data_IF_137048267108
#
_entry.id   IF_137048267108
#
_cell.length_a   1.000
_cell.length_b   1.000
_cell.length_c   1.000
_cell.angle_alpha   90.00
_cell.angle_beta   90.00
_cell.angle_gamma   90.00
#
_symmetry.space_group_name_H-M   'P 1'
#
loop_
_entity.id
_entity.type
_entity.pdbx_description
1 polymer ?
#
# COMPACT_ATOMS: atom_id res chain seq x y z
N UNK A 1 -15.53 15.30 -13.83
CA UNK A 1 -14.14 16.19 -14.27
C UNK A 1 -13.23 15.87 -15.15
N UNK A 2 -12.41 16.34 -15.99
CA UNK A 2 -11.63 15.82 -16.89
C UNK A 2 -9.75 16.57 -16.54
N UNK A 3 -9.05 15.31 -16.94
CA UNK A 3 -7.91 16.11 -16.51
C UNK A 3 -7.28 17.55 -16.72
N UNK A 4 -7.97 18.65 -17.64
CA UNK A 4 -7.32 20.01 -17.76
C UNK A 4 -8.40 20.74 -16.62
N UNK A 5 -9.79 20.23 -16.15
CA UNK A 5 -10.21 20.79 -15.23
C UNK A 5 -9.72 20.81 -13.54
N UNK A 6 -9.25 19.08 -13.50
CA UNK A 6 -8.59 19.00 -12.27
C UNK A 6 -7.39 19.55 -12.40
N UNK A 7 -6.11 19.27 -12.65
CA UNK A 7 -5.38 20.35 -12.74
C UNK A 7 -5.76 22.08 -12.72
N UNK A 8 -6.44 22.31 -13.01
CA UNK A 8 -6.50 24.44 -13.07
C UNK A 8 -7.05 24.39 -11.59
N UNK A 9 -8.06 23.49 -10.86
CA UNK A 9 -8.51 23.16 -9.44
C UNK A 9 -7.55 22.81 -8.38
N UNK A 10 -6.08 22.17 -8.88
CA UNK A 10 -5.07 21.89 -8.04
C UNK A 10 -4.06 23.28 -7.98
N UNK A 11 -4.40 24.60 -9.14
CA UNK A 11 -3.13 25.56 -9.33
C UNK A 11 -2.64 24.94 -10.83
N UNK A 12 -2.38 23.96 -11.03
CA UNK A 12 -1.50 23.78 -11.98
C UNK A 12 -1.82 24.16 -13.81
N UNK A 13 -1.05 24.32 -14.06
CA UNK A 13 -1.58 24.63 -15.59
C UNK A 13 -1.46 24.27 -16.67
N UNK A 14 -2.87 23.71 -17.02
CA UNK A 14 -3.15 22.73 -18.17
C UNK A 14 -2.67 22.41 -19.50
N UNK A 15 -1.95 23.02 -20.05
CA UNK A 15 -0.79 23.78 -20.94
C UNK A 15 0.14 22.04 -20.85
N UNK A 16 0.24 21.63 -19.82
CA UNK A 16 1.16 20.24 -19.29
C UNK A 16 0.71 19.02 -19.98
N UNK A 17 -0.66 19.58 -20.44
CA UNK A 17 -1.21 18.11 -21.54
C UNK A 17 -1.27 18.25 -22.50
N UNK A 18 -0.93 19.60 -23.20
CA UNK A 18 -0.58 19.88 -24.65
C UNK A 18 1.23 19.44 -24.95
N UNK A 19 1.14 17.93 -25.69
CA UNK A 19 1.99 17.71 -26.16
C UNK A 19 2.80 16.49 -25.17
N UNK A 20 1.92 16.16 -24.35
CA UNK A 20 1.91 14.73 -23.40
C UNK A 20 1.98 13.67 -24.48
N UNK A 21 2.71 13.01 -24.05
CA UNK A 21 3.12 11.15 -24.51
C UNK A 21 2.51 10.45 -23.94
N UNK A 22 1.79 10.06 -22.69
CA UNK A 22 0.48 9.32 -22.15
C UNK A 22 0.32 10.33 -20.68
N UNK A 23 -0.80 10.41 -20.47
CA UNK A 23 -1.35 10.55 -19.69
C UNK A 23 -2.17 9.35 -18.58
N UNK A 24 -1.75 9.50 -17.37
CA UNK A 24 -2.59 8.64 -16.10
C UNK A 24 -3.78 9.13 -15.42
N UNK A 25 -4.58 8.41 -15.28
CA UNK A 25 -5.34 9.13 -14.43
C UNK A 25 -5.93 8.08 -13.03
N UNK A 26 -6.32 8.43 -12.14
CA UNK A 26 -6.45 7.54 -10.79
C UNK A 26 -7.72 8.13 -10.32
N UNK A 27 -8.44 7.55 -9.34
CA UNK A 27 -9.50 7.30 -8.80
C UNK A 27 -10.32 6.61 -9.00
N UNK A 28 -12.17 6.79 -8.33
CA UNK A 28 -12.87 5.48 -8.17
C UNK A 28 -14.36 6.20 -9.10
N UNK A 29 -15.12 7.53 -8.38
CA UNK A 29 -16.02 7.96 -8.35
C UNK A 29 -15.25 9.19 -9.05
N UNK A 30 -14.70 10.10 -8.86
CA UNK A 30 -14.37 10.99 -9.25
C UNK A 30 -12.82 11.29 -9.64
N UNK A 31 -11.94 11.63 -10.20
CA UNK A 31 -10.60 12.06 -11.09
C UNK A 31 -10.21 12.67 -9.77
N UNK A 32 -9.46 12.01 -9.50
CA UNK A 32 -8.21 12.40 -7.91
C UNK A 32 -6.81 12.22 -7.78
N UNK A 33 -6.13 11.55 -9.09
CA UNK A 33 -5.16 12.02 -9.55
C UNK A 33 -4.71 11.95 -11.10
N UNK A 34 -3.68 12.63 -11.41
CA UNK A 34 -3.31 12.63 -12.95
C UNK A 34 -1.72 12.89 -12.67
N UNK A 35 -1.25 11.35 -13.52
CA UNK A 35 -0.09 11.25 -13.84
C UNK A 35 0.12 12.43 -15.46
N UNK A 36 1.20 13.34 -16.06
CA UNK A 36 1.34 13.26 -17.38
C UNK A 36 2.57 13.17 -17.56
N UNK A 37 3.29 12.10 -18.57
CA UNK A 37 4.01 11.79 -19.30
C UNK A 37 4.59 12.91 -20.44
N UNK A 38 5.58 13.73 -20.29
CA UNK A 38 5.98 14.59 -21.64
C UNK A 38 6.45 13.67 -22.66
N UNK A 39 6.53 14.56 -23.41
CA UNK A 39 7.38 13.75 -24.56
C UNK A 39 9.03 14.64 -24.78
N UNK A 40 10.01 13.92 -24.78
CA UNK A 40 11.24 14.13 -24.71
C UNK A 40 12.23 12.41 -24.20
N UNK A 41 13.34 12.83 -24.48
CA UNK A 41 14.69 12.09 -24.15
C UNK A 41 14.81 11.87 -22.58
N UNK A 42 15.58 10.71 -21.74
CA UNK A 42 15.81 10.93 -20.32
C UNK A 42 16.60 12.07 -20.32
N UNK A 43 16.54 12.68 -18.59
CA UNK A 43 15.05 12.35 -18.03
C UNK A 43 14.08 12.69 -18.74
N UNK A 44 12.56 12.15 -18.72
CA UNK A 44 11.55 12.01 -19.32
C UNK A 44 10.99 13.27 -18.30
N UNK A 45 10.38 14.13 -18.74
CA UNK A 45 9.63 15.06 -17.90
C UNK A 45 8.31 14.53 -17.62
N UNK A 46 8.08 14.61 -15.93
CA UNK A 46 6.50 13.88 -15.81
C UNK A 46 6.48 15.14 -14.58
N UNK A 47 4.60 15.20 -15.03
CA UNK A 47 4.34 16.11 -14.09
C UNK A 47 3.23 15.34 -13.16
N UNK A 48 2.78 15.32 -12.04
CA UNK A 48 2.06 14.42 -10.82
C UNK A 48 1.40 15.41 -10.01
N UNK A 49 -0.07 15.26 -10.17
CA UNK A 49 -0.82 15.89 -9.56
C UNK A 49 -1.82 14.84 -8.89
N UNK A 50 -2.35 14.90 -7.31
CA UNK A 50 -3.40 14.12 -6.76
C UNK A 50 -3.53 14.75 -5.52
N UNK A 51 -4.98 14.30 -5.42
CA UNK A 51 -5.90 15.22 -3.89
C UNK A 51 -5.56 13.89 -2.49
N UNK A 52 -4.61 12.98 -2.89
CA UNK A 52 -4.52 11.53 -1.74
C UNK A 52 -3.48 11.19 -1.86
N UNK A 53 -2.66 10.59 -0.62
CA UNK A 53 -1.67 10.23 -1.32
C UNK A 53 -1.97 8.29 -1.99
N UNK A 54 -3.10 7.99 -1.56
CA UNK A 54 -3.53 6.75 -2.60
C UNK A 54 -3.85 6.57 -3.75
N UNK A 55 -4.38 8.21 -4.81
CA UNK A 55 -4.18 8.51 -6.06
C UNK A 55 -2.67 8.41 -6.40
N UNK A 56 -2.06 9.09 -5.88
CA UNK A 56 -0.62 9.61 -6.28
C UNK A 56 0.34 8.53 -6.17
N UNK A 57 0.42 7.35 -5.26
CA UNK A 57 0.71 6.30 -5.85
C UNK A 57 0.39 5.62 -7.14
N UNK A 58 -0.91 5.70 -7.02
CA UNK A 58 -1.64 4.77 -8.31
C UNK A 58 -1.44 4.90 -9.44
N UNK A 59 -1.39 6.58 -9.77
CA UNK A 59 -0.58 6.92 -11.00
C UNK A 59 0.63 7.14 -11.09
N UNK A 60 1.64 6.77 -9.80
CA UNK A 60 3.20 6.58 -10.10
C UNK A 60 3.28 5.24 -10.70
N UNK A 61 2.73 4.42 -9.85
CA UNK A 61 2.98 3.23 -10.51
C UNK A 61 2.71 2.60 -11.15
N UNK A 62 1.25 3.19 -11.92
CA UNK A 62 1.15 2.85 -13.37
C UNK A 62 1.34 3.95 -14.36
N UNK A 63 2.22 4.74 -13.71
CA UNK A 63 2.51 6.09 -15.03
C UNK A 63 3.95 5.68 -15.39
N UNK A 64 4.84 5.55 -13.92
CA UNK A 64 6.31 5.97 -14.20
C UNK A 64 7.38 5.13 -14.82
N UNK A 65 7.66 5.50 -16.29
CA UNK A 65 8.64 4.46 -16.53
C UNK A 65 9.32 3.61 -15.83
N UNK A 66 9.32 1.88 -16.13
CA UNK A 66 10.34 1.24 -15.60
C UNK A 66 11.92 1.70 -16.21
N UNK A 67 12.98 2.13 -15.48
CA UNK A 67 14.32 2.18 -15.58
C UNK A 67 14.52 3.46 -16.46
N UNK A 68 14.10 3.97 -16.78
CA UNK A 68 13.84 5.95 -17.28
C UNK A 68 14.20 6.75 -16.27
N UNK A 69 15.60 7.59 -16.22
CA UNK A 69 15.59 8.89 -15.91
C UNK A 69 14.66 9.26 -16.24
N UNK A 70 13.36 9.78 -15.12
CA UNK A 70 12.23 10.75 -14.76
C UNK A 70 13.03 11.72 -14.12
N UNK A 71 12.34 13.35 -14.41
CA UNK A 71 12.09 14.79 -14.18
C UNK A 71 10.48 14.63 -13.54
N UNK A 72 9.93 14.12 -11.78
CA UNK A 72 8.59 14.26 -11.29
C UNK A 72 8.50 15.90 -10.87
N UNK A 73 8.33 16.49 -11.73
CA UNK A 73 7.02 18.19 -11.00
C UNK A 73 5.99 17.14 -10.36
N UNK A 74 6.13 17.75 -9.13
CA UNK A 74 4.80 17.61 -8.03
C UNK A 74 3.85 19.33 -8.24
N UNK A 75 2.76 18.90 -8.06
CA UNK A 75 1.51 20.01 -7.72
C UNK A 75 1.93 20.55 -6.60
N UNK A 76 2.44 19.79 -5.41
CA UNK A 76 2.47 19.99 -4.10
C UNK A 76 3.00 19.57 -3.31
N UNK A 77 4.40 20.05 -2.25
CA UNK A 77 5.41 18.87 -1.33
C UNK A 77 4.75 18.16 -0.84
N UNK A 78 3.81 17.95 -0.52
CA UNK A 78 3.29 16.83 0.35
C UNK A 78 3.72 15.21 -0.84
N UNK A 79 3.20 15.95 -1.94
CA UNK A 79 3.81 14.78 -2.98
C UNK A 79 5.12 14.21 -3.07
N UNK A 80 6.10 14.56 -2.26
CA UNK A 80 7.60 14.38 -2.34
C UNK A 80 7.76 13.34 -1.76
N UNK A 81 7.07 12.98 -0.73
CA UNK A 81 7.27 11.95 -0.37
C UNK A 81 7.25 10.21 -0.57
N UNK A 82 5.60 10.38 -1.52
CA UNK A 82 5.66 9.30 -2.12
C UNK A 82 6.15 8.90 -3.69
N UNK A 83 6.96 9.86 -4.02
CA UNK A 83 7.97 10.08 -5.27
C UNK A 83 9.02 9.39 -4.62
N UNK A 84 9.40 9.95 -3.53
CA UNK A 84 10.95 9.46 -3.22
C UNK A 84 11.02 8.25 -2.95
N UNK A 85 9.86 7.77 -2.52
CA UNK A 85 9.59 6.20 -1.98
C UNK A 85 9.76 5.13 -3.82
N UNK A 86 9.11 5.76 -4.74
CA UNK A 86 8.63 5.38 -5.93
C UNK A 86 10.20 5.83 -6.70
N UNK A 87 10.84 6.24 -6.60
CA UNK A 87 11.90 6.77 -7.34
C UNK A 87 13.11 6.97 -6.72
N UNK A 88 14.65 6.39 -7.06
CA UNK A 88 15.57 6.29 -6.23
C UNK A 88 16.75 7.75 -7.20
N UNK A 89 16.89 8.69 -6.33
CA UNK A 89 17.25 10.20 -6.90
C UNK A 89 17.79 11.01 -5.82
N UNK A 90 17.57 12.07 -6.63
CA UNK A 90 17.48 13.35 -5.37
C UNK A 90 16.36 14.50 -5.90
N UNK A 91 16.20 15.13 -5.14
CA UNK A 91 14.99 16.71 -5.03
C UNK A 91 15.61 17.48 -5.84
N UNK A 92 15.09 17.87 -6.72
CA UNK A 92 14.82 19.27 -7.78
C UNK A 92 14.02 20.22 -7.58
N UNK A 93 14.47 21.58 -7.92
CA UNK A 93 13.64 22.47 -7.79
C UNK A 93 12.13 22.32 -8.07
N UNK A 94 11.16 22.61 -7.46
CA UNK A 94 9.95 21.78 -7.43
C UNK A 94 9.41 20.36 -7.90
N UNK A 95 10.27 19.68 -7.29
CA UNK A 95 10.20 18.04 -8.05
C UNK A 95 11.36 16.80 -7.22
N UNK A 96 11.48 16.07 -8.38
CA UNK A 96 12.33 14.80 -7.73
C UNK A 96 12.84 14.33 -9.12
N UNK A 97 14.47 14.09 -9.03
CA UNK A 97 14.69 13.67 -10.47
C UNK A 97 15.66 12.27 -10.22
N UNK A 98 14.94 10.80 -10.68
CA UNK A 98 16.06 10.25 -10.41
C UNK A 98 15.58 8.99 -11.70
N UNK A 99 15.44 7.93 -11.07
CA UNK A 99 15.22 6.38 -11.68
C UNK A 99 13.76 5.55 -10.96
N UNK A 100 13.36 4.86 -11.18
CA UNK A 100 12.17 4.29 -10.49
C UNK A 100 12.92 3.26 -10.15
N UNK A 101 12.39 2.74 -8.44
CA UNK A 101 13.10 1.47 -7.96
C UNK A 101 12.99 0.38 -8.39
N UNK A 102 13.56 -0.71 -7.91
CA UNK A 102 13.43 -2.04 -8.29
C UNK A 102 14.14 -2.57 -9.63
N UNK A 103 14.13 -2.10 -10.36
CA UNK A 103 14.87 -2.49 -11.53
C UNK A 103 16.83 -2.86 -11.31
N UNK A 104 17.51 -3.45 -10.34
CA UNK A 104 18.95 -3.29 -10.52
C UNK A 104 19.02 -5.09 -11.33
N UNK A 105 20.01 -4.70 -12.55
CA UNK A 105 19.70 -6.02 -12.99
C UNK A 105 21.42 -7.48 -12.35
N UNK A 106 20.90 -8.03 -11.70
CA UNK A 106 21.72 -9.16 -11.21
C UNK A 106 22.48 -9.99 -12.11
N UNK A 107 23.78 -10.24 -11.90
CA UNK A 107 24.69 -10.69 -13.16
C UNK A 107 23.93 -12.15 -13.16
N UNK A 108 23.21 -12.63 -13.99
CA UNK A 108 23.41 -14.26 -15.05
C UNK A 108 22.32 -15.21 -14.68
N UNK A 109 22.14 -16.09 -15.53
CA UNK A 109 20.95 -16.77 -15.23
C UNK A 109 20.81 -17.85 -14.63
N UNK A 110 22.15 -18.17 -14.08
CA UNK A 110 23.05 -19.39 -13.15
C UNK A 110 21.92 -19.63 -12.37
N UNK A 111 22.52 -20.99 -11.77
CA UNK A 111 21.30 -21.46 -10.63
C UNK A 111 21.75 -20.90 -9.10
N UNK A 112 20.90 -20.30 -8.25
CA UNK A 112 21.36 -19.67 -7.25
C UNK A 112 22.01 -20.79 -6.30
N UNK A 113 23.05 -20.35 -5.56
CA UNK A 113 23.48 -20.95 -4.45
C UNK A 113 23.25 -20.46 -2.92
N UNK A 114 23.76 -21.00 -1.86
CA UNK A 114 23.26 -20.53 -0.68
C UNK A 114 23.92 -18.62 -0.32
N UNK A 115 24.90 -18.43 -0.88
CA UNK A 115 25.66 -17.11 -0.87
C UNK A 115 25.41 -15.97 -1.90
N UNK A 116 24.45 -16.37 -2.69
CA UNK A 116 23.96 -15.11 -3.56
C UNK A 116 23.34 -14.18 -3.17
N UNK A 117 23.68 -12.93 -3.56
CA UNK A 117 22.84 -11.75 -2.93
C UNK A 117 21.43 -11.81 -2.50
N UNK A 118 20.77 -12.15 -3.73
CA UNK A 118 19.28 -12.18 -4.09
C UNK A 118 18.74 -13.32 -2.84
N UNK A 119 19.55 -14.50 -2.72
CA UNK A 119 19.08 -15.74 -1.44
C UNK A 119 19.31 -14.92 0.00
N UNK A 120 20.70 -14.00 -0.03
CA UNK A 120 21.13 -13.59 1.36
C UNK A 120 19.58 -12.16 1.80
N UNK A 121 19.23 -11.78 1.04
CA UNK A 121 17.95 -10.68 0.77
C UNK A 121 16.90 -11.66 1.28
N UNK A 122 16.52 -12.59 0.62
CA UNK A 122 15.05 -13.06 1.04
C UNK A 122 15.56 -13.80 2.53
N UNK A 123 16.00 -14.17 2.32
CA UNK A 123 16.05 -14.89 3.92
C UNK A 123 16.29 -13.78 5.07
N UNK A 124 16.77 -12.91 4.79
CA UNK A 124 16.56 -11.08 5.84
C UNK A 124 16.00 -11.02 6.28
N UNK A 125 14.83 -10.66 4.94
CA UNK A 125 13.34 -10.75 4.69
C UNK A 125 12.36 -11.10 5.57
N UNK A 126 12.84 -12.31 5.62
CA UNK A 126 11.57 -13.23 6.74
C UNK A 126 11.81 -12.83 7.98
N UNK A 127 13.42 -12.02 8.53
CA UNK A 127 12.81 -11.26 10.11
C UNK A 127 12.62 -9.82 9.88
N UNK A 128 11.82 -9.45 10.84
CA UNK A 128 11.27 -8.00 11.21
C UNK A 128 12.44 -7.35 10.91
N UNK A 129 13.17 -7.08 11.41
CA UNK A 129 14.52 -7.00 11.39
C UNK A 129 15.26 -6.52 10.22
N UNK A 130 15.13 -7.31 8.96
CA UNK A 130 15.48 -7.45 7.76
C UNK A 130 14.89 -6.41 7.07
N UNK A 131 13.70 -6.69 6.69
CA UNK A 131 12.90 -5.92 6.17
C UNK A 131 12.49 -4.48 7.03
N UNK A 132 12.96 -3.99 8.34
CA UNK A 132 13.41 -2.92 8.37
C UNK A 132 14.64 -2.16 8.21
N UNK A 133 15.45 -2.66 8.25
CA UNK A 133 16.80 -2.10 7.34
C UNK A 133 17.00 -2.38 5.76
N UNK A 134 16.60 -3.23 5.51
CA UNK A 134 15.75 -3.28 3.86
C UNK A 134 14.87 -2.38 3.09
N UNK A 135 13.91 -2.00 4.23
CA UNK A 135 12.34 -1.34 3.54
C UNK A 135 11.85 -2.15 2.33
N UNK A 136 12.52 -3.45 2.55
CA UNK A 136 11.60 -4.69 1.29
C UNK A 136 10.61 -5.78 2.21
N UNK A 137 9.80 -6.18 1.71
CA UNK A 137 9.16 -7.37 2.13
C UNK A 137 9.28 -8.58 0.99
N UNK A 138 8.50 -9.58 1.40
CA UNK A 138 8.55 -11.07 0.52
C UNK A 138 6.86 -10.97 -0.03
N UNK A 139 6.85 -11.24 -1.29
CA UNK A 139 5.76 -11.36 -2.12
C UNK A 139 6.15 -12.98 -2.38
N UNK A 140 4.88 -13.60 -2.18
CA UNK A 140 5.00 -15.12 -2.62
C UNK A 140 3.96 -15.45 -2.95
N UNK A 141 4.13 -16.47 -4.50
CA UNK A 141 3.12 -16.89 -5.73
C UNK A 141 2.98 -15.87 -6.77
N UNK A 142 2.53 -16.81 -7.72
CA UNK A 142 2.69 -16.54 -9.12
C UNK A 142 1.95 -15.38 -9.13
N UNK A 143 0.64 -15.53 -8.52
CA UNK A 143 -0.27 -14.32 -8.88
C UNK A 143 -0.23 -12.87 -7.88
N UNK A 144 0.24 -13.13 -6.86
CA UNK A 144 1.23 -11.94 -6.06
C UNK A 144 1.65 -11.52 -6.49
N UNK A 145 2.95 -11.97 -6.85
CA UNK A 145 4.23 -11.46 -8.04
C UNK A 145 3.79 -10.89 -9.26
N UNK A 146 2.50 -11.32 -9.90
CA UNK A 146 2.44 -11.36 -11.10
C UNK A 146 1.48 -9.50 -10.79
N UNK A 147 0.80 -9.49 -9.86
CA UNK A 147 0.12 -8.44 -9.05
C UNK A 147 1.12 -7.14 -9.17
N UNK A 148 2.11 -7.20 -8.51
CA UNK A 148 3.39 -6.56 -8.27
C UNK A 148 3.74 -6.07 -9.00
N UNK A 149 4.22 -6.49 -10.55
CA UNK A 149 4.89 -6.68 -11.86
C UNK A 149 3.79 -5.28 -12.36
N UNK A 150 2.54 -5.87 -12.30
CA UNK A 150 1.38 -5.50 -13.44
C UNK A 150 1.53 -4.08 -12.70
N UNK A 151 1.06 -4.07 -11.70
CA UNK A 151 0.66 -2.81 -10.33
C UNK A 151 2.36 -1.83 -10.47
N UNK A 152 3.33 -1.89 -11.06
CA UNK A 152 4.26 -1.32 -11.74
C UNK A 152 5.66 -1.26 -9.93
N UNK A 153 4.91 -1.96 -9.00
CA UNK A 153 5.88 -2.11 -7.56
C UNK A 153 7.05 -2.34 -7.52
N UNK A 154 7.99 -1.52 -7.06
CA UNK A 154 9.44 -1.55 -7.44
C UNK A 154 9.57 -3.02 -6.61
N UNK A 155 9.65 -4.09 -7.62
CA UNK A 155 10.18 -5.25 -7.18
C UNK A 155 11.77 -5.47 -7.85
N UNK A 156 12.38 -5.81 -6.77
CA UNK A 156 14.19 -5.73 -6.98
C UNK A 156 14.65 -7.07 -7.33
N UNK A 157 13.81 -8.41 -6.41
CA UNK A 157 14.25 -9.73 -7.57
C UNK A 157 13.23 -10.54 -7.57
N UNK A 158 12.96 -11.70 -7.87
CA UNK A 158 12.67 -12.41 -8.45
C UNK A 158 12.85 -13.68 -8.50
N UNK A 159 13.12 -15.07 -7.67
CA UNK A 159 13.68 -15.77 -7.55
C UNK A 159 12.65 -17.12 -7.78
N UNK A 160 12.77 -18.17 -8.70
CA UNK A 160 11.67 -19.32 -8.96
C UNK A 160 12.34 -20.31 -9.09
N UNK A 161 10.99 -21.54 -8.88
CA UNK A 161 11.60 -22.80 -8.59
C UNK A 161 10.88 -23.80 -10.05
N UNK A 162 11.24 -24.98 -10.13
CA UNK A 162 11.20 -25.44 -11.12
C UNK A 162 9.46 -25.93 -11.61
N UNK A 163 8.76 -26.03 -10.34
CA UNK A 163 7.04 -25.59 -10.49
C UNK A 163 6.52 -24.52 -11.41
N UNK A 164 7.16 -23.45 -11.35
CA UNK A 164 6.39 -22.21 -11.59
C UNK A 164 6.38 -22.32 -13.72
N UNK A 165 7.37 -23.44 -14.18
CA UNK A 165 7.27 -23.57 -15.03
C UNK A 165 6.26 -24.70 -16.04
N UNK A 166 5.34 -25.63 -14.89
CA UNK A 166 5.04 -26.34 -15.31
C UNK A 166 3.40 -25.86 -15.96
N UNK A 167 3.02 -24.49 -15.42
CA UNK A 167 2.09 -23.69 -15.82
C UNK A 167 2.08 -22.55 -17.05
N UNK A 168 1.11 -22.23 -18.23
CA UNK A 168 2.15 -21.66 -19.30
C UNK A 168 1.97 -20.20 -18.53
N UNK A 169 1.01 -19.98 -17.74
CA UNK A 169 1.15 -18.77 -16.24
C UNK A 169 2.00 -18.13 -15.91
N UNK A 170 3.22 -19.08 -15.20
CA UNK A 170 4.83 -18.73 -14.76
C UNK A 170 5.45 -18.68 -15.79
N UNK A 171 5.16 -19.02 -17.41
CA UNK A 171 6.24 -18.45 -18.28
C UNK A 171 5.68 -17.13 -18.81
N UNK A 172 4.82 -16.54 -18.65
CA UNK A 172 4.14 -15.37 -18.47
C UNK A 172 4.84 -14.33 -17.58
N UNK A 173 4.88 -14.54 -16.14
CA UNK A 173 5.43 -13.97 -15.14
C UNK A 173 6.67 -13.56 -15.27
N UNK A 174 7.36 -14.77 -15.77
CA UNK A 174 8.50 -14.54 -15.92
C UNK A 174 9.11 -13.41 -17.47
N UNK A 175 8.49 -13.40 -18.77
CA UNK A 175 8.56 -12.51 -19.18
C UNK A 175 8.17 -10.85 -19.09
N UNK A 176 7.04 -10.98 -18.21
CA UNK A 176 6.94 -9.54 -17.74
C UNK A 176 7.97 -9.46 -16.83
N UNK A 177 8.68 -10.31 -15.71
CA UNK A 177 9.36 -9.58 -14.88
C UNK A 177 10.94 -8.96 -15.77
N UNK A 178 10.88 -9.83 -17.58
CA UNK A 178 11.88 -9.72 -17.88
C UNK A 178 11.57 -8.27 -18.98
N UNK A 179 10.35 -8.01 -18.75
CA UNK A 179 9.94 -6.91 -19.32
C UNK A 179 9.89 -5.89 -18.71
N UNK A 180 9.88 -5.75 -17.20
CA UNK A 180 10.21 -4.94 -16.27
C UNK A 180 11.98 -4.78 -16.06
N UNK A 181 12.53 -5.81 -16.92
CA UNK A 181 14.22 -5.40 -16.47
C UNK A 181 14.92 -6.04 -15.43
N UNK A 182 13.61 -7.07 -14.85
CA UNK A 182 14.68 -8.03 -14.07
C UNK A 182 15.28 -9.37 -14.47
N UNK A 183 15.94 -9.75 -13.85
CA UNK A 183 16.91 -11.31 -14.28
C UNK A 183 16.24 -12.06 -13.32
N UNK A 184 14.97 -12.93 -13.82
CA UNK A 184 14.40 -13.73 -13.00
C UNK A 184 15.24 -14.78 -12.65
N UNK A 185 15.82 -15.70 -11.65
CA UNK A 185 16.51 -16.39 -10.97
C UNK A 185 16.34 -17.91 -10.65
N UNK A 186 16.22 -18.52 -11.21
CA UNK A 186 16.01 -20.18 -10.76
C UNK A 186 16.61 -20.56 -9.52
N UNK A 187 16.61 -21.48 -8.75
CA UNK A 187 16.17 -21.85 -7.52
C UNK A 187 15.89 -23.54 -7.29
N UNK A 188 16.40 -24.02 -6.78
CA UNK A 188 15.97 -25.54 -6.33
C UNK A 188 14.93 -25.50 -5.26
N UNK A 189 13.99 -26.51 -5.35
CA UNK A 189 13.23 -26.85 -4.41
C UNK A 189 13.44 -26.86 -2.90
N UNK A 190 14.64 -27.56 -2.56
CA UNK A 190 15.24 -27.59 -1.45
C UNK A 190 15.86 -25.95 -0.90
N UNK A 191 16.14 -25.00 -2.04
CA UNK A 191 16.71 -23.79 -1.37
C UNK A 191 15.74 -22.83 -1.66
N UNK A 192 14.64 -22.84 -2.17
CA UNK A 192 13.52 -22.16 -1.97
C UNK A 192 12.72 -22.72 -0.75
N UNK A 193 13.12 -23.80 0.28
CA UNK A 193 12.11 -24.31 1.26
C UNK A 193 13.06 -23.45 2.41
N UNK A 194 14.42 -23.06 1.86
CA UNK A 194 14.97 -22.17 2.98
C UNK A 194 14.64 -20.73 2.89
N UNK A 195 13.87 -20.36 2.00
CA UNK A 195 13.32 -18.89 1.87
C UNK A 195 12.53 -18.84 2.82
N UNK A 196 11.35 -19.60 2.52
CA UNK A 196 10.03 -19.53 2.95
C UNK A 196 9.56 -20.78 4.01
N UNK A 197 8.71 -20.54 5.00
CA UNK A 197 8.08 -21.54 6.09
C UNK A 197 6.95 -21.48 5.42
N UNK A 198 6.07 -21.25 4.02
CA UNK A 198 4.89 -21.58 3.41
C UNK A 198 4.70 -22.24 3.23
N UNK A 199 3.59 -23.45 3.19
CA UNK A 199 3.12 -24.37 2.56
C UNK A 199 2.07 -24.41 2.24
N UNK A 200 1.75 -25.26 0.95
CA UNK A 200 2.68 -26.00 -0.15
C UNK A 200 3.55 -24.79 -0.66
N UNK A 201 5.03 -24.87 -0.70
CA UNK A 201 5.95 -24.48 -0.99
C UNK A 201 5.66 -23.66 -2.38
N UNK A 202 6.15 -22.46 -2.10
CA UNK A 202 5.44 -21.59 -3.45
C UNK A 202 6.31 -21.61 -4.30
N UNK A 203 5.71 -21.38 -5.55
CA UNK A 203 7.24 -21.53 -6.68
C UNK A 203 7.93 -20.12 -7.38
N UNK A 204 7.11 -19.03 -6.73
CA UNK A 204 8.34 -17.87 -6.99
C UNK A 204 7.92 -16.86 -5.85
N UNK A 205 8.76 -16.29 -5.57
CA UNK A 205 9.28 -15.42 -4.64
C UNK A 205 9.91 -14.03 -5.29
N UNK A 206 9.26 -12.93 -4.93
CA UNK A 206 9.96 -11.72 -5.13
C UNK A 206 10.13 -10.66 -4.14
N UNK A 207 11.53 -9.82 -3.86
CA UNK A 207 11.55 -9.12 -2.61
C UNK A 207 10.83 -7.71 -3.33
N UNK A 208 10.04 -7.03 -2.98
CA UNK A 208 9.55 -5.53 -3.19
C UNK A 208 9.81 -4.44 -2.14
N UNK A 209 10.01 -3.57 -2.72
CA UNK A 209 10.32 -1.97 -2.08
C UNK A 209 9.05 -1.81 -1.20
N UNK A 210 9.02 -1.14 0.22
CA UNK A 210 8.05 -0.41 0.65
C UNK A 210 8.57 0.33 1.80
N UNK A 211 7.98 1.73 2.16
CA UNK A 211 8.20 2.22 3.23
C UNK A 211 7.09 2.37 4.38
N UNK A 212 7.21 2.27 5.36
CA UNK A 212 6.43 2.15 6.56
C UNK A 212 6.69 3.66 6.70
N UNK A 213 5.95 4.73 6.62
CA UNK A 213 5.78 5.86 7.60
C UNK A 213 4.93 6.67 8.80
N UNK A 214 5.60 7.57 9.60
CA UNK A 214 4.99 8.12 10.46
C UNK A 214 3.51 8.35 10.70
N UNK A 215 2.78 7.84 11.40
CA UNK A 215 1.27 8.65 11.48
C UNK A 215 1.30 10.32 11.49
N UNK A 216 2.38 11.08 12.36
CA UNK A 216 3.00 12.22 12.41
C UNK A 216 2.32 12.33 11.11
N UNK A 217 3.47 12.04 9.56
CA UNK A 217 3.32 12.52 8.09
C UNK A 217 1.86 12.35 7.42
N UNK A 218 1.08 12.16 8.16
CA UNK A 218 -0.07 12.14 8.11
C UNK A 218 -0.81 13.49 8.20
N UNK A 219 -1.40 13.81 7.30
CA UNK A 219 -1.91 15.51 7.32
C UNK A 219 -3.36 15.23 7.35
N UNK A 220 -4.50 15.89 7.22
CA UNK A 220 -5.80 16.09 7.05
C UNK A 220 -5.88 16.44 5.71
N UNK A 221 -4.82 17.21 5.00
CA UNK A 221 -5.05 17.13 3.54
C UNK A 221 -4.80 16.50 2.70
N UNK A 222 -4.22 15.59 3.39
CA UNK A 222 -3.80 13.86 2.42
C UNK A 222 -4.44 13.01 2.21
N UNK A 223 -5.79 12.88 3.27
CA UNK A 223 -6.88 12.16 3.58
C UNK A 223 -8.28 12.22 4.46
N UNK A 224 -8.94 11.89 3.83
CA UNK A 224 -10.12 11.89 4.51
C UNK A 224 -11.22 10.71 5.01
N UNK A 225 -10.65 9.86 4.41
CA UNK A 225 -10.99 8.42 5.03
C UNK A 225 -9.66 7.37 5.22
N UNK A 226 -9.93 7.17 6.75
CA UNK A 226 -8.74 6.14 7.19
C UNK A 226 -9.65 5.12 8.08
N UNK A 227 -8.77 4.34 8.11
CA UNK A 227 -8.83 2.79 9.25
C UNK A 227 -7.77 2.57 9.82
N UNK A 228 -8.12 2.71 11.29
CA UNK A 228 -7.21 2.51 12.10
C UNK A 228 -7.36 0.88 12.59
N UNK A 229 -5.81 -0.03 12.94
CA UNK A 229 -6.00 -0.86 13.52
C UNK A 229 -5.20 -1.12 14.60
N UNK A 230 -6.16 -0.66 15.65
CA UNK A 230 -4.97 -1.03 17.27
C UNK A 230 -4.83 -2.13 17.56
N UNK A 231 -3.21 -2.72 17.47
CA UNK A 231 -2.94 -3.98 18.42
C UNK A 231 -3.83 -5.53 17.73
N UNK A 232 -3.75 -5.20 16.25
CA UNK A 232 -4.39 -6.28 15.35
C UNK A 232 -3.23 -7.49 15.90
N UNK A 233 -3.45 -8.55 16.61
CA UNK A 233 -2.32 -9.51 16.49
C UNK A 233 -2.34 -10.89 15.46
N UNK A 234 -3.18 -10.89 15.20
CA UNK A 234 -3.04 -12.39 13.38
C UNK A 234 -2.86 -11.30 12.43
N UNK A 235 -1.65 -12.18 11.93
CA UNK A 235 -0.89 -11.21 10.48
C UNK A 235 -1.92 -11.57 9.21
N UNK A 236 -2.45 -13.00 9.32
CA UNK A 236 -3.59 -13.21 8.89
C UNK A 236 -5.07 -12.23 8.45
N UNK A 237 -5.43 -11.57 9.66
CA UNK A 237 -6.66 -10.41 9.72
C UNK A 237 -6.10 -9.27 9.84
N UNK A 238 -4.84 -8.99 10.09
CA UNK A 238 -4.58 -7.30 9.60
C UNK A 238 -4.43 -7.79 7.96
N UNK A 239 -4.26 -8.72 7.56
CA UNK A 239 -4.36 -8.54 5.92
C UNK A 239 -5.58 -9.20 5.09
N UNK A 240 -6.39 -9.43 6.19
CA UNK A 240 -7.72 -9.44 5.74
C UNK A 240 -8.53 -7.84 5.87
N UNK A 241 -7.56 -7.18 7.14
CA UNK A 241 -8.31 -5.20 7.48
C UNK A 241 -7.67 -4.47 6.19
N UNK A 242 -6.20 -4.89 5.64
CA UNK A 242 -5.80 -3.86 4.20
C UNK A 242 -6.15 -3.79 3.26
N UNK A 243 -6.88 -5.86 2.99
CA UNK A 243 -7.69 -6.13 1.64
C UNK A 243 -8.74 -5.20 1.91
N UNK A 244 -9.74 -5.37 2.64
CA UNK A 244 -10.68 -4.61 2.97
C UNK A 244 -10.70 -3.04 2.75
N UNK A 245 -9.56 -2.42 3.16
CA UNK A 245 -9.88 -1.04 2.96
C UNK A 245 -9.12 -0.68 1.70
N UNK A 246 -8.69 -1.59 0.99
CA UNK A 246 -8.37 -1.38 -0.34
C UNK A 246 -9.14 -1.22 -1.10
N UNK A 247 -10.19 -2.33 -0.78
CA UNK A 247 -11.86 -2.65 -1.77
C UNK A 247 -12.21 -1.40 -1.47
N UNK A 248 -12.45 -0.89 -0.09
CA UNK A 248 -13.49 -0.05 0.45
C UNK A 248 -13.17 1.46 -0.17
N UNK A 249 -11.84 1.35 -0.96
CA UNK A 249 -10.91 2.73 -1.55
C UNK A 249 -10.90 3.83 -0.13
N UNK A 250 -9.98 3.22 0.74
CA UNK A 250 -9.34 4.31 2.14
C UNK A 250 -8.58 4.72 1.45
N UNK A 251 -8.45 6.46 2.03
CA UNK A 251 -7.06 7.15 1.54
C UNK A 251 -5.16 6.43 2.49
N UNK A 252 -5.81 5.81 3.60
CA UNK A 252 -4.62 5.25 4.38
C UNK A 252 -5.48 4.39 5.23
N UNK A 253 -4.00 3.38 5.75
CA UNK A 253 -4.48 2.50 7.01
C UNK A 253 -3.02 2.94 7.79
N UNK A 254 -4.18 3.14 9.04
CA UNK A 254 -2.79 3.22 10.19
C UNK A 254 -2.47 2.32 10.79
N UNK A 255 -1.79 1.52 11.59
CA UNK A 255 -1.61 0.31 12.40
C UNK A 255 -1.03 0.63 13.86
N UNK A 256 -1.14 0.50 15.02
CA UNK A 256 -0.97 0.57 16.14
C UNK A 256 -0.41 -0.68 17.23
N UNK A 257 0.51 -0.14 17.82
CA UNK A 257 1.13 -1.03 18.96
C UNK A 257 1.66 -2.34 18.41
N UNK A 258 1.69 -3.33 19.00
CA UNK A 258 3.31 -4.39 18.98
C UNK A 258 2.23 -6.06 18.65
N UNK A 259 2.57 -6.59 17.50
CA UNK A 259 3.59 -6.49 16.69
C UNK A 259 3.36 -7.10 15.73
N UNK A 260 2.17 -7.13 15.00
CA UNK A 260 1.69 -7.81 13.83
C UNK A 260 2.29 -6.56 12.68
N UNK A 261 3.63 -6.85 11.56
CA UNK A 261 4.40 -6.29 11.03
C UNK A 261 3.19 -6.49 9.76
N UNK A 262 2.61 -5.66 9.12
CA UNK A 262 1.91 -5.22 7.76
C UNK A 262 2.78 -5.65 6.45
N UNK A 263 4.07 -6.14 6.77
CA UNK A 263 4.95 -6.51 5.68
C UNK A 263 5.34 -7.81 5.97
N UNK A 264 4.67 -8.93 6.96
CA UNK A 264 4.37 -10.19 7.40
C UNK A 264 3.99 -10.91 5.94
N UNK A 265 4.66 -11.67 6.14
CA UNK A 265 4.61 -12.94 4.46
C UNK A 265 3.17 -13.27 4.47
N UNK A 266 2.21 -13.56 5.97
CA UNK A 266 1.47 -13.77 6.06
C UNK A 266 -0.01 -13.05 6.12
N UNK A 267 0.28 -11.80 6.50
CA UNK A 267 -0.44 -10.48 6.12
C UNK A 267 -0.07 -10.06 4.42
N UNK A 268 0.95 -9.98 4.20
CA UNK A 268 0.71 -9.66 2.88
C UNK A 268 -0.19 -11.04 1.72
N UNK A 269 0.29 -12.00 1.66
CA UNK A 269 -0.30 -12.77 1.61
C UNK A 269 -2.17 -12.99 1.77
N UNK A 270 -2.98 -12.45 2.91
CA UNK A 270 -4.32 -12.09 3.17
C UNK A 270 -4.33 -10.80 2.75
N UNK A 271 -3.77 -9.83 2.28
CA UNK A 271 -4.10 -8.78 1.64
C UNK A 271 -4.20 -8.59 0.36
N UNK A 272 -3.87 -9.78 -0.35
CA UNK A 272 -3.93 -10.25 -1.64
C UNK A 272 -3.30 -9.08 -2.83
N UNK A 273 -2.33 -8.35 -2.66
CA UNK A 273 -2.00 -7.24 -2.95
C UNK A 273 -2.06 -5.46 -2.60
N UNK A 274 -2.50 -5.71 -1.73
CA UNK A 274 -3.22 -4.28 -1.05
C UNK A 274 -1.79 -3.74 -0.02
N UNK A 275 -1.05 -4.09 -0.02
CA UNK A 275 0.43 -3.87 0.93
C UNK A 275 1.64 -3.15 0.49
N UNK A 276 0.90 -2.92 -1.24
CA UNK A 276 1.82 -1.98 -2.17
C UNK A 276 1.31 -0.75 -2.54
N UNK A 277 -0.01 -0.59 -2.95
CA UNK A 277 -1.44 0.22 -3.66
C UNK A 277 -1.72 1.38 -2.54
N UNK A 278 -2.00 0.78 -1.26
CA UNK A 278 -2.61 1.35 -0.36
C UNK A 278 -1.57 1.84 0.50
N UNK A 279 -1.17 3.69 1.20
CA UNK A 279 -0.47 4.14 2.15
C UNK A 279 -0.73 3.43 3.30
N UNK A 280 0.14 2.72 4.13
CA UNK A 280 0.43 2.46 5.21
C UNK A 280 1.37 3.00 6.29
N UNK A 281 0.30 3.72 7.75
CA UNK A 281 1.63 4.31 8.87
C UNK A 281 1.47 4.05 9.86
N UNK A 282 2.53 3.86 10.39
CA UNK A 282 2.06 3.39 12.16
C UNK A 282 2.38 4.81 13.04
N UNK A 283 1.16 4.29 14.25
CA UNK A 283 1.08 5.13 15.07
C UNK A 283 1.54 4.62 16.43
N UNK A 284 3.20 5.51 17.02
CA UNK A 284 3.61 4.94 18.43
C UNK A 284 2.56 5.42 19.43
N UNK A 285 2.13 6.50 19.49
CA UNK A 285 1.01 6.47 20.55
C UNK A 285 -0.15 6.87 19.63
N UNK A 286 -1.37 6.12 19.58
CA UNK A 286 -2.62 5.78 19.04
C UNK A 286 -3.57 7.52 19.64
N UNK A 287 -3.76 7.32 20.84
CA UNK A 287 -4.53 8.19 21.52
C UNK A 287 -3.98 9.38 20.97
N UNK A 288 -2.87 10.03 21.47
CA UNK A 288 -2.48 11.34 20.95
C UNK A 288 -2.47 11.79 19.46
N UNK A 289 -2.15 10.75 18.66
CA UNK A 289 -2.45 10.81 17.51
C UNK A 289 -4.00 11.00 16.80
N UNK A 290 -4.99 10.22 17.22
CA UNK A 290 -6.39 10.55 17.88
C UNK A 290 -6.83 12.36 18.08
N UNK A 291 -6.14 12.73 19.02
CA UNK A 291 -6.21 13.91 19.48
C UNK A 291 -5.98 14.98 18.35
N UNK A 292 -4.70 14.74 17.58
CA UNK A 292 -4.27 15.42 16.26
C UNK A 292 -5.36 15.59 15.15
N UNK A 293 -6.01 14.49 15.16
CA UNK A 293 -6.85 13.62 13.94
C UNK A 293 -7.72 15.08 13.89
N UNK A 294 -8.81 14.57 15.53
CA UNK A 294 -9.85 15.56 15.84
C UNK A 294 -10.03 16.80 15.56
N UNK A 295 -8.72 17.80 16.43
CA UNK A 295 -8.38 18.85 16.08
C UNK A 295 -8.01 19.62 14.68
N UNK A 296 -7.52 18.59 13.87
CA UNK A 296 -8.14 18.47 12.12
C UNK A 296 -9.31 18.24 11.72
N UNK A 297 -10.08 18.49 12.47
CA UNK A 297 -11.83 18.11 12.64
C UNK A 297 -12.14 16.65 11.40
N UNK A 298 -11.57 15.67 11.64
CA UNK A 298 -11.84 14.13 11.66
C UNK A 298 -12.72 13.82 12.45
N UNK A 299 -13.90 12.81 12.60
CA UNK A 299 -14.81 12.59 13.40
C UNK A 299 -13.75 10.76 13.21
N UNK A 300 -13.85 10.45 14.53
CA UNK A 300 -12.77 9.09 14.93
C UNK A 300 -14.20 7.93 15.66
N UNK A 301 -14.17 7.24 14.88
CA UNK A 301 -15.23 6.07 15.33
C UNK A 301 -14.59 5.35 16.09
N UNK A 302 -14.68 4.73 17.28
CA UNK A 302 -14.37 3.34 17.76
C UNK A 302 -15.53 2.38 17.52
N UNK A 303 -15.35 1.20 16.51
CA UNK A 303 -15.87 -0.19 16.95
C UNK A 303 -15.31 -1.16 17.33
N UNK A 304 -16.55 -1.10 18.42
CA UNK A 304 -16.19 -1.85 20.07
C UNK A 304 -18.25 -2.37 19.95
N UNK A 305 -18.02 -3.55 21.25
CA UNK A 305 -18.97 -4.26 21.49
C UNK A 305 -19.71 -3.11 22.69
N UNK A 306 -19.11 -2.36 23.14
CA UNK A 306 -19.30 -1.74 23.97
C UNK A 306 -19.92 -0.11 23.31
N UNK A 307 -20.68 0.10 22.24
CA UNK A 307 -20.94 1.01 21.57
C UNK A 307 -22.46 2.11 22.17
N UNK A 308 -21.66 3.08 22.07
CA UNK A 308 -23.24 4.36 22.27
C UNK A 308 -23.94 4.42 21.23
N UNK A 309 -23.68 4.35 19.75
CA UNK A 309 -24.80 4.35 19.07
C UNK A 309 -25.01 3.05 18.11
N UNK A 310 -25.46 2.47 17.26
CA UNK A 310 -25.81 1.81 16.53
C UNK A 310 -25.24 2.27 15.31
N UNK A 311 -23.93 1.52 14.62
CA UNK A 311 -23.25 1.48 13.26
C UNK A 311 -23.93 2.59 12.09
N UNK A 312 -25.00 1.93 11.84
CA UNK A 312 -26.40 2.72 11.09
C UNK A 312 -26.69 3.84 11.12
N UNK A 313 -26.66 4.28 12.29
CA UNK A 313 -27.62 5.40 12.61
C UNK A 313 -26.42 6.63 13.01
N UNK A 314 -24.95 5.94 13.15
CA UNK A 314 -24.04 6.57 12.94
C UNK A 314 -24.02 7.57 11.55
N UNK A 315 -22.86 8.97 11.88
CA UNK A 315 -22.87 9.80 11.07
C UNK A 315 -21.28 9.17 10.32
N UNK A 316 -20.81 8.83 9.23
CA UNK A 316 -19.77 7.99 9.30
C UNK A 316 -19.52 8.86 7.77
N UNK A 317 -19.66 10.68 7.45
CA UNK A 317 -19.69 11.39 6.48
C UNK A 317 -17.95 12.10 6.58
N UNK A 318 -17.33 11.99 5.79
CA UNK A 318 -15.74 12.24 5.75
C UNK A 318 -15.70 13.80 5.79
N UNK A 319 -14.21 14.17 6.11
CA UNK A 319 -13.17 13.41 7.10
C UNK A 319 -13.77 12.82 8.45
N UNK A 320 -13.38 11.43 8.12
CA UNK A 320 -13.78 10.45 9.03
C UNK A 320 -12.59 9.20 8.97
N UNK A 321 -12.41 8.34 10.60
CA UNK A 321 -11.22 7.68 10.95
C UNK A 321 -12.06 6.11 11.77
N UNK A 322 -12.16 5.54 11.14
CA UNK A 322 -13.02 3.85 11.83
C UNK A 322 -11.42 3.46 12.44
N UNK A 323 -11.68 3.45 13.92
CA UNK A 323 -10.64 2.23 14.52
C UNK A 323 -11.39 0.98 15.04
N UNK A 324 -10.71 -0.06 14.72
CA UNK A 324 -10.78 -0.90 14.60
C UNK A 324 -9.94 -1.98 15.67
N UNK A 325 -10.02 -3.06 16.54
CA UNK A 325 -9.17 -2.80 17.75
C UNK A 325 -8.83 -4.89 17.48
N UNK A 326 -8.32 -5.20 18.82
CA UNK A 326 -7.39 -6.58 19.20
C UNK A 326 -8.87 -7.50 19.15
N UNK A 327 -8.73 -8.62 18.52
CA UNK A 327 -9.25 -9.79 18.38
C UNK A 327 -10.19 -9.92 19.80
N UNK A 328 -9.39 -10.09 20.97
CA UNK A 328 -9.70 -10.55 22.29
C UNK A 328 -10.09 -9.20 23.52
N UNK A 329 -8.93 -8.48 23.16
CA UNK A 329 -9.57 -7.28 24.13
C UNK A 329 -9.76 -6.14 23.38
N UNK A 330 -10.38 -5.68 22.33
CA UNK A 330 -10.66 -4.67 21.26
C UNK A 330 -9.87 -3.85 21.30
N UNK A 331 -10.75 -2.43 21.20
CA UNK A 331 -10.30 -1.29 21.16
C UNK A 331 -9.52 -0.73 22.94
N UNK A 332 -8.87 -0.27 23.00
CA UNK A 332 -7.91 -0.04 24.75
C UNK A 332 -8.75 1.23 25.10
N UNK A 333 -9.10 1.25 26.49
CA UNK A 333 -9.73 2.40 26.97
C UNK A 333 -9.48 3.64 26.96
N UNK A 334 -8.27 4.05 26.19
CA UNK A 334 -7.20 4.97 26.04
C UNK A 334 -8.18 5.74 24.91
N UNK A 335 -7.83 4.61 23.73
CA UNK A 335 -8.14 4.90 22.35
C UNK A 335 -10.24 5.19 22.31
N UNK A 336 -10.41 4.76 23.10
CA UNK A 336 -11.68 4.59 23.26
C UNK A 336 -12.41 6.14 23.66
N UNK A 337 -11.69 6.79 25.03
CA UNK A 337 -11.71 7.85 25.10
C UNK A 337 -11.20 9.07 24.51
N UNK A 338 -10.35 8.85 23.48
CA UNK A 338 -9.88 9.45 22.87
C UNK A 338 -10.69 9.78 21.39
N UNK A 339 -11.43 8.61 21.28
CA UNK A 339 -12.45 8.60 20.23
C UNK A 339 -13.67 9.52 20.17
N UNK A 340 -14.04 9.86 18.83
CA UNK A 340 -15.14 11.00 18.97
C UNK A 340 -16.70 10.37 19.51
N UNK A 341 -16.93 9.23 19.13
CA UNK A 341 -18.11 8.18 19.55
C UNK A 341 -17.64 6.49 19.21
N UNK A 342 -18.25 5.81 20.05
CA UNK A 342 -18.22 4.50 19.91
C UNK A 342 -19.03 4.04 19.20
N UNK A 343 -18.91 3.56 18.13
CA UNK A 343 -20.03 2.58 17.39
C UNK A 343 -20.21 1.37 17.86
N UNK A 344 -21.49 0.40 17.78
CA UNK A 344 -21.51 -0.69 17.45
C UNK A 344 -22.16 -1.09 16.92
N UNK A 345 -21.62 -2.55 15.70
CA UNK A 345 -22.32 -3.34 14.78
C UNK A 345 -23.31 -4.08 15.52
N UNK A 346 -24.93 -3.76 15.00
CA UNK A 346 -26.00 -4.84 16.04
C UNK A 346 -25.64 -6.14 15.85
N UNK A 347 -25.46 -6.91 16.58
CA UNK A 347 -25.03 -8.08 16.53
C UNK A 347 -27.04 -9.13 17.43
N UNK A 348 -26.86 -10.32 16.68
CA UNK A 348 -27.79 -11.33 17.30
C UNK A 348 -27.98 -11.41 18.51
N UNK A 349 -28.97 -11.82 19.76
CA UNK A 349 -28.47 -12.10 20.95
C UNK A 349 -27.89 -13.11 21.31
N UNK A 350 -26.52 -13.56 21.92
CA UNK A 350 -25.70 -13.90 22.83
C UNK A 350 -24.89 -14.21 21.82
N UNK A 351 -24.30 -13.02 20.98
CA UNK A 351 -23.44 -12.97 20.17
C UNK A 351 -22.57 -11.80 20.85
N UNK A 352 -21.38 -11.09 21.37
CA UNK A 352 -20.24 -10.49 21.43
C UNK A 352 -19.45 -9.88 20.35
N UNK A 353 -19.10 -10.01 19.75
CA UNK A 353 -17.87 -9.58 18.57
C UNK A 353 -18.43 -10.57 17.19
N UNK A 354 -17.42 -9.65 16.68
CA UNK A 354 -16.96 -10.32 14.73
C UNK A 354 -15.12 -10.39 14.69
N UNK A 355 -14.98 -11.45 13.77
CA UNK A 355 -13.72 -11.36 13.48
C UNK A 355 -13.28 -9.56 12.91
N UNK A 356 -12.40 -8.99 13.25
CA UNK A 356 -11.61 -7.79 12.81
C UNK A 356 -11.63 -7.50 11.61
N UNK A 357 -10.98 -8.27 10.78
CA UNK A 357 -11.40 -7.67 9.34
C UNK A 357 -13.09 -7.66 8.62
N UNK A 358 -13.73 -8.98 9.19
CA UNK A 358 -15.31 -8.77 9.13
C UNK A 358 -15.81 -7.29 9.44
N UNK A 359 -15.35 -7.20 10.77
CA UNK A 359 -15.76 -5.73 11.68
C UNK A 359 -15.66 -4.74 10.60
N UNK A 360 -14.33 -4.40 10.21
CA UNK A 360 -13.86 -3.39 9.49
C UNK A 360 -14.11 -2.90 7.92
N UNK A 361 -14.76 -4.65 7.42
CA UNK A 361 -15.66 -4.33 6.43
C UNK A 361 -17.02 -4.21 6.55
N UNK A 362 -18.08 -4.26 7.49
CA UNK A 362 -19.17 -3.74 7.80
C UNK A 362 -19.01 -2.28 7.86
N UNK A 363 -18.41 -1.34 8.49
CA UNK A 363 -17.75 -0.19 9.06
C UNK A 363 -17.51 0.18 7.81
N UNK A 364 -16.35 -0.01 7.06
CA UNK A 364 -15.85 0.53 5.80
C UNK A 364 -17.26 0.62 4.58
N UNK A 365 -18.01 -0.08 4.63
CA UNK A 365 -19.13 -0.48 3.39
C UNK A 365 -20.25 -0.05 3.86
N UNK A 366 -20.38 0.43 5.26
CA UNK A 366 -21.49 1.28 5.72
C UNK A 366 -21.27 3.01 5.27
N UNK A 367 -19.93 3.16 5.79
CA UNK A 367 -19.31 4.29 5.06
C UNK A 367 -19.23 4.85 3.19
N UNK A 368 -19.43 3.74 2.87
CA UNK A 368 -19.02 3.70 1.01
C UNK A 368 -20.50 3.75 1.15
N UNK A 369 -22.00 3.31 1.21
CA UNK A 369 -23.47 3.41 1.36
C UNK A 369 -23.32 4.68 1.71
N UNK A 370 -23.46 5.05 2.77
CA UNK A 370 -23.47 6.50 3.02
C UNK A 370 -23.03 7.77 2.26
N UNK A 371 -21.72 7.90 1.26
CA UNK A 371 -21.27 8.09 0.84
C UNK A 371 -21.50 8.38 -0.62
N UNK A 372 -21.85 7.47 -1.05
CA UNK A 372 -22.37 7.04 -2.54
C UNK A 372 -23.83 7.54 -2.65
N UNK A 373 -24.42 8.23 -1.66
CA UNK A 373 -25.99 8.50 -1.82
C UNK A 373 -25.48 10.17 -2.38
#
# INVERSE_FOLDING_TARGET
>A
MNPAGFLRDLGVDPAALDGADRVVESGWRALEGVLVLGRGGPPQPALVAAVNERALRDVLLRGLPPREPVRVQVAADWHLDAVAELVDGQAASGGFAGVKRGARPAPGDGPLDRRDAAVELLRDLAQPAGRERHRRFVVEGATLVGRALAGGLPVETVVYGAGLLRDPAGGALLDAARAAGLAPRRASDGLLGTLTATRPLPDVLAAVHLRLRDAADLTAERARVLLVAENVQNPDNLGMVLRTADAAGVDAVVVSGAPTDPLHRNCVRAARGAVGRLPIFRAADLPAWIGTLRAGGFRVLAATAHGDVGLYEADLAPPVAIVVGNEETGISPETRAASTVRVVIPMAPGQDSLNVGVAAGVALFELTRQTAA
#
